data_IF_487421459023
#
_entry.id   IF_487421459023
#
_cell.length_a   1.000
_cell.length_b   1.000
_cell.length_c   1.000
_cell.angle_alpha   90.00
_cell.angle_beta   90.00
_cell.angle_gamma   90.00
#
_symmetry.space_group_name_H-M   'P 1'
#
loop_
_entity.id
_entity.type
_entity.pdbx_description
1 polymer ?
#
# COMPACT_ATOMS: atom_id res chain seq x y z
N UNK A 1 1.59 7.33 15.40
CA UNK A 1 2.14 6.84 14.04
C UNK A 1 1.52 6.41 12.65
N UNK A 2 0.71 5.04 13.14
CA UNK A 2 0.01 4.68 11.93
C UNK A 2 -1.25 5.47 11.38
N UNK A 3 -1.58 6.30 13.16
CA UNK A 3 -3.06 7.48 12.96
C UNK A 3 -2.42 8.23 11.34
N UNK A 4 -1.25 8.84 11.77
CA UNK A 4 -0.08 9.71 10.62
C UNK A 4 -0.02 9.16 9.29
N UNK A 5 -0.41 7.97 8.80
CA UNK A 5 -0.20 7.23 7.57
C UNK A 5 -1.10 7.05 7.26
N UNK A 6 -2.81 7.14 7.59
CA UNK A 6 -3.90 7.17 7.32
C UNK A 6 -4.38 5.80 7.89
N UNK A 7 -3.67 4.91 8.76
CA UNK A 7 -4.33 3.88 9.48
C UNK A 7 -4.59 4.16 11.07
N UNK A 8 -6.02 4.55 11.38
CA UNK A 8 -6.16 4.74 12.94
C UNK A 8 -6.46 3.33 13.45
N UNK A 9 -5.73 3.89 14.57
CA UNK A 9 -5.39 2.69 15.69
C UNK A 9 -7.37 2.79 16.45
N UNK A 10 -7.53 1.44 16.86
CA UNK A 10 -8.90 1.43 16.84
C UNK A 10 -9.49 2.40 17.95
N UNK A 11 -10.62 3.36 17.57
CA UNK A 11 -11.57 4.68 18.37
C UNK A 11 -10.74 5.71 17.94
N UNK A 12 -9.32 5.70 17.12
CA UNK A 12 -8.88 7.23 16.17
C UNK A 12 -9.73 7.55 15.08
N UNK A 13 -10.05 8.98 14.50
CA UNK A 13 -10.15 9.19 13.36
C UNK A 13 -9.13 9.02 12.76
N UNK A 14 -9.38 8.61 11.54
CA UNK A 14 -8.65 8.65 10.18
C UNK A 14 -8.49 9.94 9.70
N UNK A 15 -7.22 10.60 9.72
CA UNK A 15 -7.19 12.07 9.85
C UNK A 15 -7.59 12.65 7.92
N UNK A 16 -8.59 13.35 7.61
CA UNK A 16 -8.98 13.67 6.73
C UNK A 16 -7.56 14.01 5.50
N UNK A 17 -7.69 13.51 4.47
CA UNK A 17 -6.77 13.52 3.46
C UNK A 17 -5.54 12.69 2.93
N UNK A 18 -4.66 11.91 4.01
CA UNK A 18 -4.20 11.11 3.86
C UNK A 18 -4.30 10.22 2.61
N UNK A 19 -5.25 10.21 2.28
CA UNK A 19 -5.03 9.13 0.92
C UNK A 19 -5.31 10.16 -0.44
N UNK A 20 -4.07 9.99 -1.02
CA UNK A 20 -4.24 11.12 -2.14
C UNK A 20 -4.41 10.52 -3.52
N UNK A 21 -4.75 9.08 -3.79
CA UNK A 21 -5.40 8.63 -4.98
C UNK A 21 -5.41 7.62 -5.10
N UNK A 22 -5.80 7.22 -6.13
CA UNK A 22 -5.78 5.96 -7.57
C UNK A 22 -5.17 5.81 -7.77
N UNK A 23 -4.13 5.04 -8.12
CA UNK A 23 -3.05 4.95 -9.60
C UNK A 23 -3.64 4.15 -10.44
N UNK A 24 -3.57 4.25 -11.56
CA UNK A 24 -3.47 3.00 -12.62
C UNK A 24 -1.59 3.22 -13.30
N UNK A 25 -1.57 1.76 -12.85
CA UNK A 25 -0.50 1.12 -12.84
C UNK A 25 -0.39 -0.21 -14.05
N UNK A 26 0.91 -0.57 -14.63
CA UNK A 26 1.35 -1.55 -14.94
C UNK A 26 1.39 -2.68 -14.44
N UNK A 27 1.17 -3.73 -15.01
CA UNK A 27 1.05 -5.09 -14.29
C UNK A 27 2.11 -5.38 -13.86
N UNK A 28 2.31 -6.07 -12.19
CA UNK A 28 3.37 -6.16 -11.27
C UNK A 28 4.36 -7.17 -10.92
N UNK A 29 3.78 -7.94 -12.07
CA UNK A 29 4.53 -9.02 -12.27
C UNK A 29 6.08 -8.99 -12.96
N UNK A 30 6.04 -8.15 -13.54
CA UNK A 30 7.59 -7.53 -13.99
C UNK A 30 8.45 -6.99 -12.60
N UNK A 31 7.73 -6.79 -11.57
CA UNK A 31 8.35 -6.12 -10.78
C UNK A 31 9.44 -7.26 -9.57
N UNK A 32 8.92 -8.27 -10.01
CA UNK A 32 9.38 -9.76 -9.38
C UNK A 32 9.42 -9.75 -7.78
N UNK A 33 9.35 -11.05 -7.02
CA UNK A 33 8.70 -10.81 -5.45
C UNK A 33 9.43 -10.89 -4.68
N UNK A 34 9.62 -11.39 -3.34
CA UNK A 34 10.12 -10.60 -2.27
C UNK A 34 10.42 -9.06 -1.79
N UNK A 35 11.12 -9.03 -1.13
CA UNK A 35 11.16 -7.39 -0.09
C UNK A 35 12.70 -7.28 -0.15
N UNK A 36 12.84 -6.00 -0.70
CA UNK A 36 14.35 -5.06 -0.93
C UNK A 36 14.13 -3.82 -0.79
N UNK A 37 15.21 -3.41 0.08
CA UNK A 37 15.53 -1.78 0.64
C UNK A 37 16.51 -1.01 -0.53
N UNK A 38 16.29 -1.30 -1.91
CA UNK A 38 17.90 -0.58 -2.17
C UNK A 38 16.79 0.30 -3.82
N UNK A 39 17.98 1.52 -3.43
CA UNK A 39 17.45 2.55 -4.48
C UNK A 39 17.30 2.21 -5.59
N UNK A 40 18.00 1.78 -6.67
CA UNK A 40 17.86 0.93 -7.77
C UNK A 40 16.91 -0.15 -8.07
N UNK A 41 16.31 -0.72 -7.16
CA UNK A 41 15.25 -1.82 -7.48
C UNK A 41 14.10 -0.77 -6.93
N UNK A 42 13.96 0.27 -5.95
CA UNK A 42 12.74 0.83 -6.04
C UNK A 42 12.56 1.50 -7.56
N UNK A 43 13.79 2.29 -8.36
CA UNK A 43 13.53 3.01 -8.89
C UNK A 43 13.01 2.37 -10.18
N UNK A 44 13.76 0.72 -10.36
CA UNK A 44 13.05 0.12 -11.47
C UNK A 44 11.75 0.02 -11.12
N UNK A 45 10.87 -0.58 -9.94
CA UNK A 45 9.49 -0.91 -9.92
C UNK A 45 9.09 0.12 -9.81
N UNK A 46 9.16 1.35 -10.04
CA UNK A 46 8.25 2.50 -10.26
C UNK A 46 8.22 2.43 -11.95
N UNK A 47 9.29 2.55 -12.35
CA UNK A 47 9.79 2.00 -14.12
C UNK A 47 8.95 1.34 -14.34
N UNK A 48 8.59 -0.27 -13.75
CA UNK A 48 7.95 -0.96 -13.99
C UNK A 48 6.43 -0.92 -13.99
N UNK A 49 6.11 0.18 -12.72
CA UNK A 49 5.28 0.33 -12.63
C UNK A 49 4.31 1.57 -14.05
N UNK A 50 4.93 1.75 -14.58
CA UNK A 50 4.67 3.26 -15.36
C UNK A 50 4.81 4.32 -14.23
N UNK A 51 5.61 4.56 -13.41
CA UNK A 51 5.76 5.66 -12.62
C UNK A 51 6.80 6.19 -12.48
N UNK A 52 7.51 6.48 -13.60
CA UNK A 52 8.58 6.83 -13.46
C UNK A 52 8.69 8.31 -13.33
N UNK A 53 9.38 8.95 -12.93
CA UNK A 53 9.29 10.38 -12.50
C UNK A 53 8.71 10.57 -11.64
N UNK A 54 7.71 9.70 -10.56
CA UNK A 54 6.87 10.36 -9.73
C UNK A 54 7.64 11.33 -8.90
N UNK A 55 6.93 12.16 -8.25
CA UNK A 55 7.51 13.31 -7.13
C UNK A 55 7.88 12.74 -5.95
N UNK A 56 8.45 13.38 -5.20
CA UNK A 56 8.53 13.06 -3.99
C UNK A 56 7.64 13.51 -3.22
N UNK A 57 6.97 12.85 -2.30
CA UNK A 57 6.31 13.37 -1.06
C UNK A 57 6.45 14.41 -0.06
N UNK A 58 5.97 15.28 -0.18
CA UNK A 58 6.72 16.40 0.71
C UNK A 58 5.39 16.51 1.43
N UNK A 59 4.94 15.41 1.72
CA UNK A 59 3.69 15.13 3.37
C UNK A 59 3.37 13.71 2.88
N UNK A 60 3.39 13.11 4.34
CA UNK A 60 2.70 11.60 4.53
C UNK A 60 1.53 11.62 3.59
N UNK A 61 1.67 10.53 1.85
CA UNK A 61 0.56 9.76 1.42
C UNK A 61 0.48 8.52 1.00
N UNK A 62 -0.81 8.32 0.88
CA UNK A 62 -1.22 6.73 0.74
C UNK A 62 -1.53 6.82 -0.98
N UNK A 63 -1.40 6.07 -1.78
CA UNK A 63 -1.86 5.95 -3.28
C UNK A 63 -1.87 4.07 -3.52
N UNK A 64 -3.28 4.18 -3.86
CA UNK A 64 -3.85 2.51 -4.23
C UNK A 64 -3.35 2.44 -5.76
N UNK A 65 -3.18 1.56 -5.95
CA UNK A 65 -2.09 0.48 -6.87
C UNK A 65 -3.70 0.43 -7.70
N UNK A 66 -4.04 0.07 -9.19
CA UNK A 66 -4.88 -0.17 -10.02
C UNK A 66 -4.43 -0.75 -10.67
N UNK A 67 -5.02 -2.24 -11.75
CA UNK A 67 -4.40 -2.22 -13.03
C UNK A 67 -6.19 -2.96 -13.06
N UNK A 68 -6.07 -2.26 -14.96
CA UNK A 68 -7.34 -3.49 -15.91
C UNK A 68 -7.62 -4.72 -15.63
N UNK A 69 -8.25 -5.43 -15.48
CA UNK A 69 -8.60 -6.36 -15.56
C UNK A 69 -9.57 -7.79 -16.38
N UNK A 70 -9.32 -8.53 -16.75
CA UNK A 70 -10.31 -9.14 -17.92
C UNK A 70 -11.83 -8.68 -17.67
N UNK A 71 -12.08 -8.08 -18.85
CA UNK A 71 -13.38 -7.03 -19.27
C UNK A 71 -13.28 -5.80 -18.59
N UNK A 72 -14.09 -5.11 -18.43
CA UNK A 72 -14.49 -3.78 -18.13
C UNK A 72 -14.14 -3.51 -16.28
N UNK A 73 -13.61 -4.58 -15.77
CA UNK A 73 -13.25 -5.03 -14.32
C UNK A 73 -11.75 -4.25 -13.90
N UNK A 74 -11.67 -4.07 -12.79
CA UNK A 74 -10.66 -3.18 -11.72
C UNK A 74 -9.90 -4.29 -11.26
N UNK A 75 -8.48 -4.60 -10.81
CA UNK A 75 -8.20 -5.21 -9.93
C UNK A 75 -7.08 -4.46 -8.96
N UNK A 76 -6.91 -4.55 -7.65
CA UNK A 76 -5.92 -3.98 -6.57
C UNK A 76 -5.01 -4.64 -7.16
N UNK A 77 -3.73 -4.29 -7.38
CA UNK A 77 -2.41 -4.86 -7.38
C UNK A 77 -1.36 -4.08 -6.03
N UNK A 78 -1.58 -2.78 -5.47
CA UNK A 78 -1.24 -2.38 -4.26
C UNK A 78 -1.10 -1.29 -3.45
N UNK A 79 -0.37 -1.10 -2.41
CA UNK A 79 -0.29 0.39 -2.30
C UNK A 79 1.14 0.94 -2.05
N UNK A 80 1.03 2.36 -2.37
CA UNK A 80 2.19 2.92 -2.07
C UNK A 80 2.02 4.01 -1.08
N UNK A 81 2.90 3.74 -0.07
CA UNK A 81 3.50 4.64 1.31
C UNK A 81 4.38 5.51 1.23
N UNK A 82 4.35 7.23 1.29
CA UNK A 82 5.29 7.94 1.32
C UNK A 82 5.21 8.62 2.29
N UNK A 83 6.30 9.33 2.55
CA UNK A 83 6.49 10.10 3.96
C UNK A 83 7.58 10.93 3.82
N UNK A 84 7.57 12.28 3.96
CA UNK A 84 8.87 12.90 3.69
C UNK A 84 10.13 12.73 5.34
N UNK A 85 9.55 12.13 6.11
CA UNK A 85 10.83 10.98 6.79
C UNK A 85 10.58 9.49 6.76
N UNK A 86 11.60 8.83 7.37
CA UNK A 86 11.80 7.62 6.89
C UNK A 86 10.26 6.76 7.94
N UNK A 87 9.50 5.93 7.21
CA UNK A 87 8.89 5.27 8.22
C UNK A 87 8.82 3.75 7.78
N UNK A 88 10.32 3.19 7.28
CA UNK A 88 11.06 2.03 7.42
C UNK A 88 11.90 2.20 7.81
N UNK A 89 12.64 1.56 8.99
CA UNK A 89 14.57 1.39 9.24
C UNK A 89 14.15 -0.04 10.39
N UNK A 90 14.66 -1.15 9.02
CA UNK A 90 14.66 -1.95 10.57
C UNK A 90 15.75 -1.90 11.46
N UNK A 91 15.20 -2.26 12.67
CA UNK A 91 15.86 -2.47 13.68
C UNK A 91 15.32 -1.64 14.89
N UNK A 92 14.15 -0.59 14.11
CA UNK A 92 13.69 0.13 14.47
C UNK A 92 12.39 0.61 14.55
N UNK A 93 12.04 0.39 13.08
CA UNK A 93 10.36 0.18 12.71
C UNK A 93 10.32 -0.85 11.38
N UNK A 94 9.46 -1.37 11.32
CA UNK A 94 9.47 -2.02 10.32
C UNK A 94 7.65 -2.14 9.99
N UNK A 95 7.57 -1.47 8.88
CA UNK A 95 5.96 -1.77 7.83
C UNK A 95 5.74 -2.60 6.97
N UNK A 96 4.86 -3.15 7.49
CA UNK A 96 3.96 -4.74 6.29
C UNK A 96 2.70 -4.31 6.14
N UNK A 97 2.20 -4.84 5.02
CA UNK A 97 0.73 -4.52 4.84
C UNK A 97 0.00 -5.93 4.18
N UNK A 98 -1.30 -6.02 4.43
CA UNK A 98 -2.00 -6.98 4.43
C UNK A 98 -3.55 -6.69 3.77
N UNK A 99 -4.39 -7.12 3.14
CA UNK A 99 -5.63 -7.07 2.62
C UNK A 99 -6.06 -7.93 3.11
N UNK A 100 -7.21 -7.46 4.14
CA UNK A 100 -8.58 -8.32 4.91
C UNK A 100 -9.40 -8.07 4.16
N UNK A 101 -9.75 -9.43 3.87
CA UNK A 101 -11.15 -9.18 3.18
C UNK A 101 -12.61 -9.37 4.52
N UNK A 102 -13.55 -8.65 4.20
CA UNK A 102 -14.65 -8.90 5.20
C UNK A 102 -15.21 -10.33 5.07
N UNK A 103 -15.32 -11.32 4.57
CA UNK A 103 -15.08 -12.53 4.84
C UNK A 103 -14.25 -13.18 5.66
N UNK A 104 -13.16 -12.27 6.23
CA UNK A 104 -12.25 -13.21 6.97
C UNK A 104 -10.90 -13.79 5.90
N UNK A 105 -11.05 -13.78 4.67
CA UNK A 105 -9.71 -13.98 4.51
C UNK A 105 -8.77 -13.55 4.04
N UNK A 106 -7.42 -13.45 4.05
CA UNK A 106 -6.30 -12.40 4.21
C UNK A 106 -5.60 -12.66 2.91
N UNK A 107 -5.39 -11.20 1.95
CA UNK A 107 -4.60 -11.64 1.11
C UNK A 107 -3.22 -10.80 1.15
N UNK A 108 -1.97 -11.51 0.94
CA UNK A 108 -1.00 -10.93 1.21
C UNK A 108 -0.20 -10.09 0.00
N UNK A 109 0.54 -9.18 0.04
CA UNK A 109 1.51 -8.47 -0.89
C UNK A 109 2.73 -8.86 -0.45
N UNK A 110 2.88 -9.88 -1.70
CA UNK A 110 4.24 -10.94 -1.53
C UNK A 110 5.80 -10.08 -2.17
N UNK A 111 5.44 -8.85 -2.84
CA UNK A 111 6.22 -8.13 -3.45
C UNK A 111 6.32 -6.46 -2.55
N UNK A 112 7.74 -6.54 -1.94
CA UNK A 112 8.06 -5.46 -1.39
C UNK A 112 9.15 -4.38 -2.01
N UNK A 113 8.67 -2.92 -2.02
CA UNK A 113 10.17 -2.31 -2.42
C UNK A 113 10.26 -0.86 -1.49
N UNK A 114 11.21 -0.53 -1.10
CA UNK A 114 11.55 0.55 -0.15
C UNK A 114 12.87 1.39 -1.16
N UNK A 115 12.49 2.76 -0.94
CA UNK A 115 13.94 3.22 -1.03
C UNK A 115 14.81 2.60 0.00
N UNK A 116 16.01 3.15 -0.09
CA UNK A 116 17.14 3.16 0.95
C UNK A 116 16.63 4.03 2.50
N UNK A 117 16.10 5.47 2.12
CA UNK A 117 15.76 6.05 3.17
C UNK A 117 15.06 5.54 3.89
N UNK A 118 14.13 4.89 3.46
CA UNK A 118 13.13 4.12 3.78
C UNK A 118 11.76 4.85 4.16
N UNK A 119 11.47 5.92 3.54
CA UNK A 119 10.67 7.17 3.65
C UNK A 119 9.56 6.89 2.42
N UNK A 120 9.68 5.87 1.50
CA UNK A 120 8.82 5.85 0.46
C UNK A 120 9.05 3.60 0.06
N UNK A 121 7.66 3.22 0.90
CA UNK A 121 7.33 2.05 0.32
C UNK A 121 6.21 1.51 -0.95
N UNK A 122 6.27 0.07 -1.31
CA UNK A 122 5.75 -0.21 -2.11
C UNK A 122 5.62 -1.63 -1.99
N UNK A 123 3.72 -2.18 -1.66
CA UNK A 123 3.26 -3.39 -1.59
C UNK A 123 2.87 -3.91 -2.59
N UNK A 124 3.28 -4.92 -2.96
CA UNK A 124 2.54 -5.20 -4.67
C UNK A 124 1.77 -7.20 -4.47
N UNK A 125 0.97 -7.24 -4.63
CA UNK A 125 0.49 -8.65 -4.88
C UNK A 125 1.10 -9.09 -6.85
N UNK A 126 2.03 -9.97 -6.55
CA UNK A 126 2.46 -10.87 -7.70
C UNK A 126 1.18 -11.01 -9.06
N UNK A 127 -0.25 -11.61 -7.84
CA UNK A 127 -1.20 -11.61 -8.92
C UNK A 127 -2.11 -11.22 -7.86
N UNK A 128 -2.38 -9.42 -8.99
CA UNK A 128 -3.61 -8.33 -8.56
C UNK A 128 -5.17 -9.00 -7.99
N UNK A 129 -6.08 -8.82 -7.57
CA UNK A 129 -7.08 -9.31 -7.41
C UNK A 129 -8.33 -8.44 -7.52
N UNK A 130 -9.11 -8.80 -7.72
CA UNK A 130 -10.79 -8.33 -7.26
C UNK A 130 -11.06 -7.36 -5.91
N UNK A 131 -11.30 -6.75 -5.76
CA UNK A 131 -12.31 -6.10 -4.17
C UNK A 131 -13.38 -6.51 -4.16
N UNK A 132 -13.61 -7.80 -3.73
CA UNK A 132 -14.84 -8.40 -4.09
C UNK A 132 -15.45 -8.54 -2.34
N UNK A 133 -16.78 -8.04 -2.12
CA UNK A 133 -17.16 -8.55 -1.06
C UNK A 133 -18.53 -9.54 -1.23
N UNK A 134 -18.90 -10.55 -0.95
CA UNK A 134 -19.79 -11.48 -1.27
C UNK A 134 -20.66 -11.08 0.16
N UNK A 135 -20.34 -10.42 0.89
CA UNK A 135 -21.30 -10.16 2.22
C UNK A 135 -21.75 -8.82 2.33
N UNK A 136 -21.71 -7.93 1.62
CA UNK A 136 -21.73 -6.53 1.76
C UNK A 136 -20.87 -5.53 2.29
N UNK A 137 -20.10 -6.21 2.67
CA UNK A 137 -19.27 -5.71 3.74
C UNK A 137 -17.86 -4.52 2.74
N UNK A 138 -17.20 -4.29 3.35
CA UNK A 138 -15.85 -3.69 2.31
C UNK A 138 -14.50 -4.40 3.33
N UNK A 139 -13.66 -4.49 2.23
CA UNK A 139 -12.13 -5.05 2.72
C UNK A 139 -11.30 -4.01 3.32
N UNK A 140 -10.64 -4.27 3.50
CA UNK A 140 -9.45 -3.46 4.46
C UNK A 140 -8.46 -3.73 4.26
N UNK A 141 -7.30 -2.67 4.08
CA UNK A 141 -5.92 -2.81 4.16
C UNK A 141 -5.70 -2.97 5.45
N UNK A 142 -5.03 -3.65 5.98
CA UNK A 142 -4.44 -4.00 7.49
C UNK A 142 -2.72 -3.31 7.21
N UNK A 143 -2.83 -2.32 7.90
CA UNK A 143 -1.35 -1.60 8.18
C UNK A 143 -0.81 -2.57 9.33
N UNK A 144 0.36 -3.01 9.24
CA UNK A 144 0.97 -3.67 10.59
C UNK A 144 2.06 -3.65 10.83
N UNK A 145 2.38 -2.56 12.06
CA UNK A 145 4.42 -1.78 11.99
C UNK A 145 4.59 -2.77 13.30
N UNK A 146 5.59 -3.00 12.94
CA UNK A 146 6.48 -3.55 14.14
C UNK A 146 7.44 -2.21 15.16
N UNK A 147 7.78 -1.72 15.86
CA UNK A 147 8.16 -1.17 16.47
C UNK A 147 9.28 -1.74 17.42
N UNK A 148 10.48 -1.19 17.55
CA UNK A 148 11.43 -1.80 18.48
C UNK A 148 11.54 -0.57 19.43
N UNK A 149 11.07 -0.94 20.66
CA UNK A 149 11.42 0.57 21.68
C UNK A 149 12.46 -0.18 22.76
N UNK A 150 14.00 -0.11 22.99
CA UNK A 150 14.96 -1.03 23.70
C UNK A 150 14.39 -2.25 23.32
N UNK A 151 14.27 -3.09 24.37
CA UNK A 151 13.73 -4.44 24.56
C UNK A 151 13.05 -4.73 24.19
N UNK A 152 11.29 -4.36 24.26
CA UNK A 152 10.34 -4.67 23.84
C UNK A 152 9.81 -4.41 22.04
N UNK A 153 9.46 -5.37 21.76
CA UNK A 153 8.64 -5.23 20.47
C UNK A 153 7.06 -4.75 20.53
N UNK A 154 6.34 -3.79 19.82
CA UNK A 154 5.25 -3.09 19.84
C UNK A 154 4.63 -3.39 18.22
N UNK A 155 3.54 -4.19 18.28
CA UNK A 155 2.77 -4.30 17.39
C UNK A 155 1.29 -3.67 17.17
N UNK A 156 1.87 -2.51 16.29
CA UNK A 156 1.15 -1.30 15.68
C UNK A 156 0.28 -2.10 14.50
N UNK A 157 -1.30 -1.63 14.97
CA UNK A 157 -2.60 -2.19 13.67
C UNK A 157 -3.21 -1.09 13.50
N UNK A 158 -3.69 -0.55 12.17
CA UNK A 158 -4.26 0.05 11.62
C UNK A 158 -5.28 -0.24 10.67
N UNK A 159 -6.52 0.73 10.02
CA UNK A 159 -7.32 -0.38 9.29
C UNK A 159 -7.68 1.23 8.20
N UNK A 160 -7.91 0.62 6.63
CA UNK A 160 -8.44 1.54 6.18
C UNK A 160 -9.24 0.95 4.98
N UNK A 161 -10.41 1.58 4.68
CA UNK A 161 -11.30 0.84 4.12
C UNK A 161 -10.55 0.74 2.16
N UNK A 162 -11.29 -0.26 1.67
CA UNK A 162 -10.75 -0.57 0.09
C UNK A 162 -11.94 -0.64 -0.61
N UNK A 163 -11.89 1.09 -1.73
CA UNK A 163 -13.19 1.12 -2.55
C UNK A 163 -12.94 0.18 -3.65
N UNK A 164 -14.20 -0.59 -4.34
CA UNK A 164 -14.26 -2.13 -5.10
C UNK A 164 -13.69 -1.81 -6.33
N UNK A 165 -13.25 0.11 -6.59
CA UNK A 165 -13.11 0.48 -8.04
C UNK A 165 -11.92 1.41 -8.01
N UNK A 166 -11.27 2.22 -8.60
CA UNK A 166 -10.60 3.15 -8.72
C UNK A 166 -11.54 4.81 -8.83
N UNK A 167 -11.04 5.63 -8.22
CA UNK A 167 -11.77 6.95 -7.98
C UNK A 167 -12.14 7.60 -9.65
N UNK A 168 -11.24 7.11 -10.44
CA UNK A 168 -11.31 7.92 -11.99
C UNK A 168 -11.69 6.78 -12.68
N UNK A 169 -12.69 5.83 -12.41
CA UNK A 169 -13.59 4.38 -13.11
C UNK A 169 -14.10 5.26 -14.17
N UNK A 170 -15.27 6.71 -13.89
CA UNK A 170 -16.02 6.69 -14.17
C UNK A 170 -15.57 7.76 -15.52
N UNK A 171 -14.27 8.20 -15.63
CA UNK A 171 -13.40 8.97 -16.50
C UNK A 171 -13.31 8.62 -18.08
N UNK A 172 -14.28 8.63 -19.08
CA UNK A 172 -14.13 7.77 -20.21
C UNK A 172 -12.67 8.40 -20.76
N UNK A 173 -11.73 7.27 -20.83
CA UNK A 173 -10.42 7.61 -21.48
C UNK A 173 -10.40 7.93 -23.27
#
# INVERSE_FOLDING_TARGET
MLAGLGFPTAGEPSPAGLVVGDLLVNTPASVGGGFSEDDQEYQRALSALGLEGWPLATVPRLSRLWVRGAGAGWLLAGLMIESPEPIHRPGRLTVSLALKSAAGGETSFDIGRSDRSGSRLIHLASRPFQVNDPLGGFAQFVLRARSWLGTEVIDLRGMSAVPRRPAFWEDPS
#
